data_IF_413399319229
#
_entry.id   IF_413399319229
#
_cell.length_a   1.000
_cell.length_b   1.000
_cell.length_c   1.000
_cell.angle_alpha   90.00
_cell.angle_beta   90.00
_cell.angle_gamma   90.00
#
_symmetry.space_group_name_H-M   'P 1'
#
loop_
_entity.id
_entity.type
_entity.pdbx_description
1 polymer ?
#
# COMPACT_ATOMS: atom_id res chain seq x y z
N UNK A 1 35.74 47.39 -21.44
CA UNK A 1 35.61 45.78 -22.14
C UNK A 1 34.84 45.21 -20.60
N UNK A 2 33.20 45.39 -21.46
CA UNK A 2 31.91 45.12 -20.39
C UNK A 2 31.44 43.93 -20.87
N UNK A 3 31.51 42.81 -19.86
CA UNK A 3 30.99 41.80 -20.27
C UNK A 3 29.74 41.13 -20.27
N UNK A 4 29.06 41.12 -20.82
CA UNK A 4 27.38 40.84 -20.84
C UNK A 4 26.63 39.27 -20.63
N UNK A 5 26.65 39.18 -19.20
CA UNK A 5 25.96 37.87 -19.02
C UNK A 5 24.50 37.68 -19.35
N UNK A 6 24.34 36.99 -20.46
CA UNK A 6 22.82 36.34 -21.04
C UNK A 6 22.16 35.45 -19.96
N UNK A 7 21.30 35.75 -19.33
CA UNK A 7 20.15 35.37 -18.54
C UNK A 7 19.59 33.87 -18.94
N UNK A 8 19.34 32.67 -18.92
CA UNK A 8 18.73 31.89 -19.56
C UNK A 8 17.37 31.66 -18.97
N UNK A 9 16.93 31.59 -20.53
CA UNK A 9 15.43 31.84 -20.80
C UNK A 9 14.06 31.15 -19.96
N UNK A 10 13.09 32.18 -19.32
CA UNK A 10 11.87 31.65 -18.95
C UNK A 10 11.54 30.62 -19.90
N UNK A 11 11.22 29.18 -19.24
CA UNK A 11 10.32 28.26 -20.57
C UNK A 11 8.85 28.51 -20.48
N UNK A 12 8.46 29.37 -20.92
CA UNK A 12 7.10 29.46 -21.24
C UNK A 12 6.07 28.21 -20.67
N UNK A 13 5.08 28.68 -19.95
CA UNK A 13 3.68 27.87 -19.45
C UNK A 13 2.76 27.48 -20.75
N UNK A 14 3.70 25.85 -21.38
CA UNK A 14 2.67 25.46 -22.07
C UNK A 14 1.42 25.26 -21.91
N UNK A 15 0.18 25.98 -22.57
CA UNK A 15 -0.78 26.20 -22.56
C UNK A 15 -1.90 25.74 -21.43
N UNK A 16 -2.03 25.88 -20.42
CA UNK A 16 -3.33 25.47 -19.88
C UNK A 16 -4.53 25.95 -20.57
N UNK A 17 -5.35 24.54 -20.77
CA UNK A 17 -6.60 25.15 -21.51
C UNK A 17 -7.31 25.57 -20.53
N UNK A 18 -8.56 26.48 -21.04
CA UNK A 18 -9.47 26.96 -20.05
C UNK A 18 -10.37 26.26 -19.12
N UNK A 19 -10.32 24.76 -19.60
CA UNK A 19 -11.06 24.05 -18.86
C UNK A 19 -10.26 23.41 -17.81
N UNK A 20 -9.31 23.33 -17.69
CA UNK A 20 -8.15 22.98 -16.84
C UNK A 20 -8.49 23.82 -15.53
N UNK A 21 -7.77 24.68 -15.90
CA UNK A 21 -7.73 25.96 -15.09
C UNK A 21 -9.49 26.04 -14.26
N UNK A 22 -10.19 25.75 -15.13
CA UNK A 22 -11.32 25.49 -13.76
C UNK A 22 -11.07 24.51 -13.18
N UNK A 23 -11.57 23.47 -13.57
CA UNK A 23 -10.92 22.41 -12.81
C UNK A 23 -10.12 22.73 -11.20
N UNK A 24 -8.88 23.32 -11.71
CA UNK A 24 -8.10 22.86 -10.96
C UNK A 24 -8.32 24.25 -9.80
N UNK A 25 -9.09 25.23 -10.23
CA UNK A 25 -9.48 26.75 -8.96
C UNK A 25 -10.54 26.02 -8.11
N UNK A 26 -11.49 24.93 -8.74
CA UNK A 26 -12.28 23.98 -8.03
C UNK A 26 -11.98 23.21 -6.77
N UNK A 27 -10.78 22.17 -7.28
CA UNK A 27 -10.47 21.62 -6.19
C UNK A 27 -9.23 22.51 -5.47
N UNK A 28 -8.76 23.52 -6.04
CA UNK A 28 -8.40 24.51 -4.73
C UNK A 28 -9.26 24.73 -3.82
N UNK A 29 -10.19 25.16 -4.48
CA UNK A 29 -11.39 25.70 -3.18
C UNK A 29 -11.62 24.44 -2.80
N UNK A 30 -11.65 23.35 -2.83
CA UNK A 30 -12.05 22.57 -2.30
C UNK A 30 -10.92 22.01 -1.18
N UNK A 31 -9.58 21.99 -1.91
CA UNK A 31 -8.46 21.93 -0.92
C UNK A 31 -8.73 23.17 0.62
N UNK A 32 -9.02 24.32 0.16
CA UNK A 32 -9.23 25.54 1.36
C UNK A 32 -10.79 24.94 2.11
N UNK A 33 -11.29 24.36 1.66
CA UNK A 33 -13.02 24.19 2.37
C UNK A 33 -12.26 23.07 3.39
N UNK A 34 -11.66 21.72 2.84
CA UNK A 34 -11.10 20.48 3.91
C UNK A 34 -10.12 21.76 4.81
N UNK A 35 -9.70 22.55 4.69
CA UNK A 35 -8.95 23.38 5.54
C UNK A 35 -9.31 24.16 6.90
N UNK A 36 -10.58 25.01 6.13
CA UNK A 36 -11.74 25.70 7.16
C UNK A 36 -12.51 24.40 7.85
N UNK A 37 -12.99 24.13 7.15
CA UNK A 37 -14.06 22.77 7.87
C UNK A 37 -13.04 21.87 8.72
N UNK A 38 -12.02 21.74 9.00
CA UNK A 38 -11.11 20.60 9.54
C UNK A 38 -11.57 20.10 10.76
N UNK A 39 -12.79 20.80 11.23
CA UNK A 39 -13.79 20.19 12.19
C UNK A 39 -14.38 19.13 11.92
N UNK A 40 -14.92 19.32 10.83
CA UNK A 40 -15.61 18.23 10.20
C UNK A 40 -15.14 16.70 10.62
N UNK A 41 -14.03 16.93 9.82
CA UNK A 41 -12.64 15.53 9.38
C UNK A 41 -12.57 15.27 10.97
N UNK A 42 -12.50 16.20 12.01
CA UNK A 42 -12.07 15.50 13.37
C UNK A 42 -13.40 14.46 13.65
N UNK A 43 -14.27 15.15 13.41
CA UNK A 43 -15.83 14.62 13.81
C UNK A 43 -15.88 13.18 13.39
N UNK A 44 -15.75 13.10 11.61
CA UNK A 44 -15.43 11.62 10.88
C UNK A 44 -14.73 10.56 11.59
N UNK A 45 -13.75 11.19 11.81
CA UNK A 45 -12.29 10.48 12.69
C UNK A 45 -13.01 9.20 13.68
N UNK A 46 -13.47 10.98 14.78
CA UNK A 46 -13.79 9.88 15.73
C UNK A 46 -14.83 8.79 16.13
N UNK A 47 -15.98 9.53 15.00
CA UNK A 47 -17.35 8.65 14.35
C UNK A 47 -16.67 7.14 13.87
N UNK A 48 -15.28 6.97 13.02
CA UNK A 48 -14.75 6.06 12.28
C UNK A 48 -14.24 5.31 13.58
N UNK A 49 -13.77 5.71 14.73
CA UNK A 49 -12.68 5.52 15.10
C UNK A 49 -13.50 4.30 16.64
N UNK A 50 -14.57 4.96 16.82
CA UNK A 50 -16.33 4.56 17.36
C UNK A 50 -16.46 3.09 16.90
N UNK A 51 -16.59 3.29 15.24
CA UNK A 51 -17.43 2.05 14.96
C UNK A 51 -16.09 1.14 14.96
N UNK A 52 -15.30 1.61 14.73
CA UNK A 52 -13.55 0.49 14.51
C UNK A 52 -13.48 0.07 16.08
N UNK A 53 -13.48 0.60 16.87
CA UNK A 53 -13.23 0.06 18.58
C UNK A 53 -14.56 -1.01 18.31
N UNK A 54 -15.71 -0.64 18.04
CA UNK A 54 -16.93 -1.74 18.13
C UNK A 54 -16.50 -3.08 17.20
N UNK A 55 -16.50 -2.75 16.19
CA UNK A 55 -16.14 -3.78 15.32
C UNK A 55 -14.71 -4.46 15.66
N UNK A 56 -13.83 -4.34 16.08
CA UNK A 56 -13.06 -4.68 16.37
C UNK A 56 -12.74 -5.50 17.91
N UNK A 57 -13.18 -5.00 18.33
CA UNK A 57 -13.36 -5.48 20.41
C UNK A 57 -14.45 -6.32 20.71
N UNK A 58 -15.53 -5.65 19.98
CA UNK A 58 -17.38 -6.30 20.67
C UNK A 58 -16.91 -8.32 19.68
N UNK A 59 -16.66 -8.38 18.12
CA UNK A 59 -16.37 -9.92 17.97
C UNK A 59 -15.60 -10.59 18.66
N UNK A 60 -14.36 -9.89 19.25
CA UNK A 60 -13.73 -11.13 20.08
C UNK A 60 -13.93 -11.27 21.33
N UNK A 61 -15.03 -10.82 21.87
CA UNK A 61 -15.43 -10.83 23.16
C UNK A 61 -16.73 -11.77 23.07
N UNK A 62 -17.29 -12.07 21.67
CA UNK A 62 -18.44 -12.57 21.07
C UNK A 62 -18.08 -14.22 21.23
N UNK A 63 -18.97 -15.00 20.95
CA UNK A 63 -18.59 -16.48 21.25
C UNK A 63 -18.21 -16.64 19.52
N UNK A 64 -17.64 -17.70 18.94
CA UNK A 64 -17.40 -17.65 17.23
C UNK A 64 -19.00 -17.87 16.43
N UNK A 65 -19.25 -17.82 15.27
CA UNK A 65 -20.49 -18.02 14.88
C UNK A 65 -20.77 -19.50 14.46
N UNK A 66 -22.33 -19.96 14.41
CA UNK A 66 -22.32 -21.30 14.19
C UNK A 66 -22.22 -21.37 12.86
N UNK A 67 -22.86 -22.64 11.84
CA UNK A 67 -22.37 -22.71 10.82
C UNK A 67 -23.32 -22.52 9.72
N UNK A 68 -24.86 -21.93 10.69
CA UNK A 68 -25.93 -21.25 9.88
C UNK A 68 -26.05 -19.91 9.96
N UNK A 69 -25.21 -18.94 10.31
CA UNK A 69 -24.84 -17.68 10.40
C UNK A 69 -24.81 -17.05 9.41
N UNK A 70 -25.25 -15.94 9.00
CA UNK A 70 -25.26 -15.08 7.89
C UNK A 70 -24.10 -13.50 8.30
N UNK A 71 -23.82 -12.53 7.64
CA UNK A 71 -23.61 -11.93 7.58
C UNK A 71 -24.26 -10.31 8.18
N UNK A 72 -25.62 -10.48 7.62
CA UNK A 72 -26.81 -10.18 8.22
C UNK A 72 -27.17 -10.09 9.92
N UNK A 73 -26.80 -11.55 10.22
CA UNK A 73 -27.37 -12.22 11.44
C UNK A 73 -26.43 -12.29 12.33
N UNK A 74 -25.27 -11.94 12.24
CA UNK A 74 -24.29 -11.98 13.19
C UNK A 74 -23.12 -10.64 13.08
N UNK A 75 -22.38 -10.37 14.15
CA UNK A 75 -21.96 -8.95 14.27
C UNK A 75 -20.84 -9.29 13.82
N UNK A 76 -20.13 -10.69 14.63
CA UNK A 76 -18.77 -11.25 13.86
C UNK A 76 -18.50 -11.39 12.30
N UNK A 77 -19.66 -12.11 11.84
CA UNK A 77 -19.00 -12.29 10.14
C UNK A 77 -19.86 -10.90 9.58
N UNK A 78 -20.72 -9.52 10.32
CA UNK A 78 -20.85 -8.56 9.54
C UNK A 78 -19.27 -7.95 9.78
N UNK A 79 -18.54 -7.47 11.14
CA UNK A 79 -17.18 -7.19 11.01
C UNK A 79 -16.34 -7.37 10.02
N UNK A 80 -15.91 -8.96 10.08
CA UNK A 80 -15.53 -9.82 8.86
C UNK A 80 -15.67 -9.12 7.41
N UNK A 81 -16.80 -9.09 7.36
CA UNK A 81 -16.96 -8.93 5.61
C UNK A 81 -16.61 -7.17 5.33
N UNK A 82 -17.40 -5.89 6.91
CA UNK A 82 -16.85 -5.04 6.66
C UNK A 82 -15.50 -4.56 6.61
N UNK A 83 -14.46 -5.23 7.60
CA UNK A 83 -12.87 -5.06 6.84
C UNK A 83 -12.25 -5.76 6.03
N UNK A 84 -12.63 -7.22 5.83
CA UNK A 84 -11.78 -7.69 4.54
C UNK A 84 -12.80 -7.31 3.18
N UNK A 85 -13.79 -7.37 3.36
CA UNK A 85 -14.72 -7.79 1.83
C UNK A 85 -15.05 -6.34 1.74
N UNK A 86 -15.10 -4.79 2.48
CA UNK A 86 -15.44 -3.71 1.79
C UNK A 86 -14.34 -2.70 2.43
N UNK A 87 -13.79 -2.57 3.31
CA UNK A 87 -12.74 -1.58 4.36
C UNK A 87 -11.66 -1.65 3.33
N UNK A 88 -10.60 -3.10 3.23
CA UNK A 88 -9.44 -3.19 2.49
C UNK A 88 -9.68 -2.94 0.74
N UNK A 89 -10.44 -3.20 0.12
CA UNK A 89 -10.44 -3.06 -0.86
C UNK A 89 -10.97 -1.30 -1.23
N UNK A 90 -11.68 -0.94 -0.61
CA UNK A 90 -12.28 0.32 -0.89
C UNK A 90 -10.86 1.27 -0.41
N UNK A 91 -10.13 1.21 0.35
CA UNK A 91 -8.90 1.62 0.61
C UNK A 91 -7.72 1.80 -0.29
N UNK A 92 -7.82 0.40 -0.73
CA UNK A 92 -6.32 0.57 -2.33
C UNK A 92 -7.14 1.19 -3.41
N UNK A 93 -8.43 0.85 -3.52
CA UNK A 93 -9.10 1.82 -4.61
C UNK A 93 -8.92 3.82 -4.18
N UNK A 94 -8.78 4.16 -2.96
CA UNK A 94 -9.22 5.42 -2.47
C UNK A 94 -7.65 5.49 -2.96
N UNK A 95 -6.57 4.96 -2.20
CA UNK A 95 -5.09 5.83 -3.04
C UNK A 95 -4.73 6.00 -4.22
N UNK A 96 -5.52 5.49 -5.19
CA UNK A 96 -5.15 4.93 -6.45
C UNK A 96 -6.10 6.36 -7.03
N UNK A 97 -7.11 6.67 -6.44
CA UNK A 97 -8.07 7.83 -7.05
C UNK A 97 -7.72 8.55 -6.76
N UNK A 98 -7.69 9.31 -4.79
CA UNK A 98 -7.34 10.69 -4.25
C UNK A 98 -6.30 10.51 -3.81
N UNK A 99 -5.19 9.51 -3.60
CA UNK A 99 -4.05 9.30 -2.93
C UNK A 99 -4.70 9.23 -1.89
N UNK A 100 -3.33 9.65 -0.87
CA UNK A 100 -3.85 8.76 0.57
C UNK A 100 -4.48 9.78 2.00
N UNK A 101 -5.40 10.15 1.25
CA UNK A 101 -6.65 11.08 1.77
C UNK A 101 -7.31 9.85 3.05
N UNK A 102 -7.43 8.52 3.02
CA UNK A 102 -7.78 7.64 3.66
C UNK A 102 -6.98 7.76 5.14
N UNK A 103 -5.91 7.88 4.54
CA UNK A 103 -4.84 7.89 5.98
C UNK A 103 -4.91 9.37 6.38
N UNK A 104 -5.23 10.17 6.00
CA UNK A 104 -5.27 11.97 6.60
C UNK A 104 -6.86 11.93 7.11
N UNK A 105 -7.66 11.38 6.62
CA UNK A 105 -9.31 11.16 6.83
C UNK A 105 -9.92 10.40 7.33
N UNK A 106 -9.73 9.34 7.07
CA UNK A 106 -10.71 8.24 7.86
C UNK A 106 -9.79 6.93 8.66
N UNK A 107 -8.69 6.90 8.63
CA UNK A 107 -8.23 6.28 9.04
C UNK A 107 -8.09 5.77 10.78
N UNK A 108 -8.70 5.34 11.19
CA UNK A 108 -8.42 5.59 12.55
C UNK A 108 -7.12 5.14 13.60
N UNK A 109 -6.20 4.41 13.34
CA UNK A 109 -5.06 4.29 13.22
C UNK A 109 -4.42 5.45 13.95
N UNK A 110 -4.54 6.66 12.12
CA UNK A 110 -3.58 7.62 12.44
C UNK A 110 -4.62 9.03 12.84
N UNK A 111 -5.73 9.16 13.34
CA UNK A 111 -7.06 9.72 14.42
C UNK A 111 -6.09 9.45 15.52
N UNK A 112 -6.22 8.39 16.44
CA UNK A 112 -5.91 8.19 17.39
C UNK A 112 -4.30 8.30 17.76
N UNK A 113 -3.07 8.13 17.23
CA UNK A 113 -2.03 8.60 17.32
C UNK A 113 -1.92 10.14 16.75
N UNK A 114 -2.35 10.80 16.05
CA UNK A 114 -2.50 11.83 16.28
C UNK A 114 -3.27 12.84 17.86
N UNK A 115 -3.84 12.52 17.83
CA UNK A 115 -4.64 12.36 19.36
C UNK A 115 -3.16 12.47 20.29
N UNK A 116 -3.22 11.06 20.55
CA UNK A 116 -2.02 11.07 21.20
C UNK A 116 -0.87 11.89 21.16
N UNK A 117 -0.48 12.19 20.03
CA UNK A 117 0.69 12.92 19.86
C UNK A 117 0.56 14.61 20.87
N UNK A 118 -0.29 14.70 20.95
CA UNK A 118 -0.77 16.29 22.20
C UNK A 118 0.04 15.95 23.29
N UNK A 119 -0.35 14.83 23.87
CA UNK A 119 0.65 14.32 25.06
C UNK A 119 1.71 13.94 25.53
N UNK A 120 2.13 14.31 23.78
CA UNK A 120 3.73 13.45 23.73
C UNK A 120 4.53 14.21 24.86
N UNK A 121 5.50 13.34 25.26
CA UNK A 121 7.17 13.12 26.21
C UNK A 121 7.72 13.97 25.23
N UNK A 122 7.77 14.28 24.45
CA UNK A 122 8.33 14.88 23.24
C UNK A 122 9.80 14.02 23.31
N UNK A 123 9.98 13.23 23.35
CA UNK A 123 11.26 12.27 22.87
C UNK A 123 11.80 12.55 21.62
N UNK A 124 12.99 12.25 20.93
CA UNK A 124 13.37 12.36 20.03
C UNK A 124 13.11 11.19 18.89
N UNK A 125 12.69 10.94 17.85
CA UNK A 125 12.33 9.61 17.53
C UNK A 125 13.65 8.97 17.10
N UNK A 126 14.15 7.88 17.96
CA UNK A 126 14.74 6.98 17.92
C UNK A 126 15.44 6.14 16.29
N UNK A 127 16.53 6.67 16.11
CA UNK A 127 17.36 5.78 14.71
C UNK A 127 16.57 4.87 14.01
N UNK A 128 16.61 3.77 14.75
CA UNK A 128 15.67 2.16 14.76
C UNK A 128 14.40 2.64 14.12
N UNK A 129 13.88 3.92 14.72
CA UNK A 129 12.28 3.73 13.98
C UNK A 129 12.59 4.29 12.64
N UNK A 130 13.24 4.84 12.04
CA UNK A 130 13.55 5.81 10.50
C UNK A 130 14.16 5.29 10.16
N UNK A 131 14.26 3.69 10.65
CA UNK A 131 15.02 2.81 8.92
C UNK A 131 14.31 2.60 8.26
N UNK A 132 14.74 2.61 6.40
CA UNK A 132 14.09 2.86 5.70
C UNK A 132 13.70 1.31 5.13
N UNK A 133 13.72 0.94 5.98
CA UNK A 133 13.78 -1.16 5.64
C UNK A 133 11.87 -1.28 6.27
N UNK A 134 11.54 -0.52 7.24
CA UNK A 134 10.42 -0.75 8.10
C UNK A 134 9.06 -0.85 7.34
N UNK A 135 8.75 -0.47 6.10
CA UNK A 135 8.03 -0.20 5.20
C UNK A 135 8.05 -1.68 4.56
N UNK A 136 8.58 -2.32 4.19
CA UNK A 136 8.74 -3.86 3.49
C UNK A 136 8.36 -4.95 4.83
N UNK A 137 9.64 -4.56 5.72
CA UNK A 137 9.49 -5.24 6.73
C UNK A 137 8.11 -5.75 7.61
N UNK A 138 7.39 -4.49 7.60
CA UNK A 138 6.33 -4.53 8.60
C UNK A 138 4.91 -4.75 7.78
N UNK A 139 5.37 -4.52 6.27
CA UNK A 139 4.64 -5.22 5.26
C UNK A 139 4.41 -6.75 5.27
N UNK A 140 5.88 -7.48 5.61
CA UNK A 140 5.98 -8.85 5.23
C UNK A 140 5.47 -9.13 6.28
N UNK A 141 5.94 -8.79 7.43
CA UNK A 141 5.53 -9.24 8.86
C UNK A 141 4.09 -9.40 9.32
N UNK A 142 2.99 -8.41 8.75
CA UNK A 142 1.81 -8.56 9.12
C UNK A 142 1.24 -9.41 7.98
N UNK A 143 1.59 -9.28 6.82
CA UNK A 143 1.24 -10.43 5.72
C UNK A 143 1.94 -11.88 6.44
N UNK A 144 2.90 -12.26 6.71
CA UNK A 144 2.90 -13.48 6.86
C UNK A 144 1.79 -14.39 8.27
N UNK A 145 2.28 -13.27 8.97
CA UNK A 145 1.63 -13.46 10.46
C UNK A 145 -0.22 -13.35 10.37
N UNK A 146 -0.52 -12.28 9.17
CA UNK A 146 -1.92 -12.83 8.65
C UNK A 146 -2.56 -13.89 8.71
N UNK A 147 -1.28 -14.90 7.85
CA UNK A 147 -1.94 -15.86 7.09
C UNK A 147 -1.29 -17.42 7.95
N UNK A 148 -0.68 -17.15 9.39
CA UNK A 148 -0.07 -17.73 10.03
C UNK A 148 -1.78 -18.14 10.92
N UNK A 149 -2.08 -17.18 11.60
CA UNK A 149 -2.81 -16.65 12.50
C UNK A 149 -4.51 -16.77 12.29
N UNK A 150 -4.57 -17.22 10.77
CA UNK A 150 -5.88 -16.83 10.29
C UNK A 150 -6.64 -15.52 10.05
N UNK A 151 -6.12 -14.39 10.12
CA UNK A 151 -6.78 -13.42 10.19
C UNK A 151 -7.74 -12.90 9.95
N UNK A 152 -8.20 -13.40 8.71
CA UNK A 152 -9.58 -13.07 7.67
C UNK A 152 -10.81 -13.79 8.39
N UNK A 153 -10.73 -15.65 8.90
CA UNK A 153 -11.64 -16.13 9.60
C UNK A 153 -12.04 -15.63 11.12
N UNK A 154 -10.92 -15.28 11.87
CA UNK A 154 -11.65 -15.44 13.09
C UNK A 154 -10.86 -13.70 13.94
N UNK A 155 -11.63 -13.60 14.81
CA UNK A 155 -11.74 -12.02 15.62
C UNK A 155 -10.39 -12.13 15.88
N UNK A 156 -10.03 -12.81 16.91
CA UNK A 156 -9.33 -12.74 18.33
C UNK A 156 -7.61 -12.58 17.61
N UNK A 157 -7.18 -13.17 16.01
CA UNK A 157 -5.98 -12.11 15.45
C UNK A 157 -6.86 -10.96 15.08
N UNK A 158 -7.66 -10.72 14.34
CA UNK A 158 -7.85 -9.22 14.04
C UNK A 158 -7.56 -7.97 14.95
N UNK A 159 -8.10 -8.46 16.41
CA UNK A 159 -7.78 -7.54 17.65
C UNK A 159 -6.13 -7.95 17.47
N UNK A 160 -5.91 -8.98 17.75
CA UNK A 160 -3.98 -8.77 17.58
C UNK A 160 -3.39 -8.06 16.64
N UNK A 161 -4.07 -8.32 15.77
CA UNK A 161 -3.20 -7.18 14.36
C UNK A 161 -3.74 -6.18 14.55
N UNK A 162 -4.84 -5.50 14.19
CA UNK A 162 -5.11 -4.39 14.05
C UNK A 162 -5.74 -3.61 15.83
N UNK A 163 -5.44 -4.16 16.52
CA UNK A 163 -6.17 -3.65 17.82
C UNK A 163 -4.76 -3.26 18.21
N UNK A 164 -3.31 -4.33 18.47
CA UNK A 164 -1.81 -4.71 18.58
C UNK A 164 -1.50 -3.24 18.02
N UNK A 165 -1.54 -2.84 16.92
CA UNK A 165 -1.43 -2.23 15.42
C UNK A 165 -1.55 -0.55 16.09
N UNK A 166 -2.93 -0.69 16.63
CA UNK A 166 -3.64 1.13 17.21
C UNK A 166 -2.79 0.85 18.76
N UNK A 167 -2.41 0.26 19.37
CA UNK A 167 -2.03 0.51 21.12
C UNK A 167 -0.94 0.78 20.42
N UNK A 168 0.12 0.24 19.67
CA UNK A 168 1.80 0.82 19.31
C UNK A 168 1.99 1.98 18.28
N UNK A 169 0.46 2.55 17.82
CA UNK A 169 0.33 4.09 17.06
C UNK A 169 0.63 5.09 18.55
N UNK A 170 -0.66 4.22 19.36
CA UNK A 170 -1.32 5.59 20.61
C UNK A 170 0.17 5.75 21.05
N UNK A 171 1.20 4.37 21.62
CA UNK A 171 2.20 4.46 22.23
C UNK A 171 3.62 5.06 21.36
N UNK A 172 3.50 4.98 20.42
CA UNK A 172 4.16 5.94 19.30
C UNK A 172 4.36 7.51 19.24
N UNK A 173 2.74 7.68 19.38
CA UNK A 173 2.36 9.17 19.34
C UNK A 173 2.65 9.66 20.63
N UNK A 174 2.46 8.83 21.54
CA UNK A 174 2.87 9.25 23.41
C UNK A 174 4.12 9.54 23.58
N UNK A 175 4.85 9.16 23.07
CA UNK A 175 6.40 9.05 23.31
C UNK A 175 7.09 9.76 22.30
N UNK A 176 6.89 10.00 21.21
CA UNK A 176 7.86 10.99 19.59
C UNK A 176 7.09 11.56 18.83
N UNK A 177 5.57 11.49 19.27
CA UNK A 177 4.71 12.38 18.41
C UNK A 177 4.64 13.62 18.05
N UNK A 178 5.08 14.72 19.62
CA UNK A 178 5.29 15.89 19.42
C UNK A 178 4.11 16.33 18.27
N UNK A 179 2.79 16.33 18.37
CA UNK A 179 1.48 16.90 17.50
C UNK A 179 2.17 16.16 16.01
N UNK A 180 2.80 15.00 15.72
CA UNK A 180 2.99 14.60 14.49
C UNK A 180 2.71 13.09 14.30
N UNK A 181 2.28 12.72 13.41
CA UNK A 181 2.12 11.11 13.19
C UNK A 181 3.53 10.27 13.06
N UNK A 182 4.09 10.05 13.71
CA UNK A 182 5.42 9.24 13.45
C UNK A 182 5.33 7.96 13.08
N UNK A 183 4.06 7.05 14.04
CA UNK A 183 3.53 6.05 13.87
C UNK A 183 3.54 5.80 12.35
N UNK A 184 2.42 6.37 11.54
CA UNK A 184 2.21 6.44 10.10
C UNK A 184 3.51 6.85 9.05
N UNK A 185 4.10 7.68 9.60
CA UNK A 185 5.45 8.11 8.70
C UNK A 185 6.65 6.63 8.37
N UNK A 186 6.61 6.03 9.59
CA UNK A 186 7.58 5.11 9.68
C UNK A 186 7.42 3.80 9.82
N UNK A 187 6.24 3.19 10.85
CA UNK A 187 6.21 2.04 11.54
C UNK A 187 5.01 1.18 10.92
N UNK A 188 4.16 2.50 10.38
CA UNK A 188 2.67 1.81 9.91
C UNK A 188 2.94 0.74 8.60
N UNK A 189 2.69 -0.97 8.90
CA UNK A 189 2.63 -1.70 7.93
C UNK A 189 1.93 -1.48 6.49
N UNK A 190 1.25 -0.60 6.41
CA UNK A 190 0.63 -0.68 5.04
C UNK A 190 1.07 0.96 4.43
N UNK A 191 2.06 1.73 5.15
CA UNK A 191 2.64 3.05 4.62
C UNK A 191 3.41 3.18 3.31
N UNK A 192 4.15 2.13 3.20
CA UNK A 192 4.57 1.95 1.91
C UNK A 192 3.88 1.47 0.55
N UNK A 193 3.16 0.74 0.72
CA UNK A 193 2.14 0.34 -0.44
C UNK A 193 1.20 1.28 -0.56
N UNK A 194 0.94 2.05 0.56
CA UNK A 194 -0.07 2.90 0.11
C UNK A 194 0.69 4.77 -0.52
N UNK A 195 2.04 4.85 -0.07
CA UNK A 195 2.71 5.81 -0.45
C UNK A 195 3.10 5.05 -2.34
N UNK A 196 3.45 4.42 -2.71
CA UNK A 196 3.68 3.90 -3.91
C UNK A 196 2.24 3.71 -4.60
N UNK A 197 0.99 3.25 -4.00
CA UNK A 197 -0.41 3.00 -4.58
C UNK A 197 -0.94 4.75 -5.43
N UNK A 198 -0.28 5.84 -4.07
CA UNK A 198 -0.60 7.23 -3.90
C UNK A 198 -0.19 7.94 -5.33
N UNK A 199 1.08 7.29 -5.77
CA UNK A 199 1.82 7.86 -7.04
C UNK A 199 0.93 8.15 -8.19
N UNK A 200 0.06 6.93 -8.16
CA UNK A 200 -0.80 7.38 -9.47
C UNK A 200 -2.39 7.83 -9.41
N UNK A 201 -2.58 8.70 -8.20
CA UNK A 201 -3.67 9.54 -8.10
C UNK A 201 -3.53 10.82 -8.82
N UNK A 202 -4.47 10.80 -9.30
CA UNK A 202 -5.01 12.05 -10.60
C UNK A 202 -5.41 13.04 -9.55
N UNK A 203 -5.60 13.42 -8.09
CA UNK A 203 -5.70 14.51 -7.43
C UNK A 203 -4.90 14.24 -6.59
N UNK A 204 -4.44 15.59 -5.99
CA UNK A 204 -2.57 15.72 -5.54
C UNK A 204 -2.65 17.44 -4.99
N UNK A 205 -2.18 17.63 -3.74
CA UNK A 205 -1.97 18.50 -3.23
C UNK A 205 -0.14 18.99 -4.43
N UNK A 206 -0.21 20.48 -4.93
CA UNK A 206 1.17 20.28 -5.69
C UNK A 206 1.14 21.65 -4.84
N UNK A 207 2.87 21.75 -5.12
CA UNK A 207 3.36 23.11 -4.57
C UNK A 207 4.29 24.29 -6.07
N UNK A 208 3.71 25.29 -6.22
CA UNK A 208 4.04 25.82 -6.67
C UNK A 208 5.56 26.65 -5.95
N UNK A 209 6.37 26.33 -6.74
CA UNK A 209 7.74 26.83 -6.29
C UNK A 209 7.94 28.47 -6.09
N UNK A 210 7.81 28.72 -7.62
CA UNK A 210 8.27 30.20 -7.35
C UNK A 210 7.00 31.22 -6.49
N UNK A 211 5.83 30.57 -6.61
CA UNK A 211 4.73 31.63 -6.00
C UNK A 211 5.32 31.51 -3.85
N UNK A 212 6.03 30.13 -3.65
CA UNK A 212 6.49 30.02 -2.76
C UNK A 212 7.45 30.70 -1.74
N UNK A 213 8.54 31.09 -3.25
CA UNK A 213 9.46 31.37 -3.54
C UNK A 213 9.22 33.43 -2.92
N UNK A 214 8.16 33.90 -3.71
CA UNK A 214 8.11 35.41 -4.19
C UNK A 214 7.37 35.81 -3.12
N UNK A 215 6.25 34.63 -1.97
CA UNK A 215 6.09 35.17 -1.19
C UNK A 215 6.42 35.71 0.44
N UNK A 216 6.06 36.52 0.72
CA UNK A 216 6.91 37.30 2.66
C UNK A 216 6.94 36.12 3.10
N UNK A 217 8.04 36.52 4.04
CA UNK A 217 8.40 35.50 5.46
C UNK A 217 7.33 35.79 5.93
N UNK A 218 6.43 35.25 6.86
CA UNK A 218 5.56 35.34 7.66
C UNK A 218 6.22 35.75 8.95
N UNK A 219 6.13 37.01 9.41
CA UNK A 219 6.16 37.30 10.30
C UNK A 219 5.58 36.99 11.93
N UNK A 220 6.54 36.68 12.61
CA UNK A 220 6.00 36.10 13.97
C UNK A 220 5.77 34.37 14.16
N UNK A 221 5.99 33.97 12.67
CA UNK A 221 5.63 32.22 12.97
C UNK A 221 4.00 32.57 12.47
N UNK A 222 3.10 32.95 12.66
CA UNK A 222 2.14 33.45 12.82
C UNK A 222 1.09 32.29 11.64
N UNK A 223 1.51 31.81 10.18
CA UNK A 223 1.12 31.15 9.30
C UNK A 223 1.53 29.84 9.25
N UNK A 224 2.22 29.36 10.31
CA UNK A 224 2.68 28.17 10.36
C UNK A 224 1.93 27.19 10.56
N UNK A 225 1.67 26.12 9.65
CA UNK A 225 1.11 24.89 9.19
C UNK A 225 1.44 23.60 9.97
N UNK A 226 0.73 23.07 10.31
CA UNK A 226 0.99 21.46 11.29
C UNK A 226 0.70 20.55 10.00
N UNK A 227 1.93 20.34 9.18
CA UNK A 227 1.71 18.93 8.69
C UNK A 227 2.53 17.44 9.42
N UNK A 228 1.31 16.76 9.65
CA UNK A 228 1.29 15.89 10.80
C UNK A 228 2.29 15.00 10.25
N UNK A 229 2.09 14.16 8.42
CA UNK A 229 2.94 13.52 8.36
C UNK A 229 4.64 13.68 8.11
N UNK A 230 4.66 15.24 8.45
CA UNK A 230 6.46 15.01 8.29
C UNK A 230 6.85 15.63 6.69
N UNK A 231 5.90 15.72 5.93
CA UNK A 231 5.98 16.16 4.61
C UNK A 231 7.15 17.55 4.54
N UNK A 232 7.78 17.37 4.29
CA UNK A 232 8.52 18.68 4.12
C UNK A 232 7.98 19.70 2.86
N UNK A 233 6.73 20.52 2.96
CA UNK A 233 5.99 21.01 2.36
C UNK A 233 6.64 21.72 0.48
N UNK A 234 7.45 22.77 1.34
CA UNK A 234 8.11 23.09 0.18
C UNK A 234 8.93 22.78 -0.72
N UNK A 235 9.23 21.52 -0.42
CA UNK A 235 9.86 20.79 -1.56
C UNK A 235 9.19 19.53 -2.07
N UNK A 236 8.04 19.26 -1.44
CA UNK A 236 7.03 18.46 -2.13
C UNK A 236 7.21 18.17 -3.59
N UNK A 237 7.23 17.05 -4.00
CA UNK A 237 6.81 16.99 -5.99
C UNK A 237 6.07 15.55 -6.21
N UNK A 238 5.72 15.09 -5.05
CA UNK A 238 4.87 13.84 -5.02
C UNK A 238 3.68 13.57 -4.24
N UNK A 239 3.17 12.62 -4.03
CA UNK A 239 2.10 12.22 -3.44
C UNK A 239 1.92 11.44 -2.42
N UNK A 240 3.36 10.73 -2.63
CA UNK A 240 3.52 9.49 -1.72
C UNK A 240 3.64 9.66 -0.22
N UNK A 241 4.21 10.53 -0.10
CA UNK A 241 3.92 11.16 1.37
C UNK A 241 3.33 12.08 2.10
N UNK A 242 2.24 12.17 1.07
CA UNK A 242 0.96 12.99 1.74
C UNK A 242 0.19 12.71 2.00
N UNK A 243 -1.28 13.01 3.63
CA UNK A 243 -1.93 12.49 3.66
C UNK A 243 -3.26 13.09 3.09
N UNK A 244 -2.99 14.00 2.52
CA UNK A 244 -4.39 14.74 1.79
C UNK A 244 -4.95 15.36 2.83
N UNK A 245 -4.65 15.68 3.78
CA UNK A 245 -5.30 16.53 5.19
C UNK A 245 -6.13 17.23 4.61
N UNK A 246 -5.45 18.00 3.40
CA UNK A 246 -5.78 19.87 3.37
C UNK A 246 -5.35 20.81 4.25
N UNK A 247 -4.38 20.77 5.35
CA UNK A 247 -3.67 21.67 6.26
C UNK A 247 -3.08 23.03 5.61
N UNK A 248 -2.14 22.32 4.86
CA UNK A 248 -1.97 23.27 4.18
C UNK A 248 -2.09 24.03 2.83
N UNK A 249 -3.41 24.11 2.80
CA UNK A 249 -4.21 24.70 1.70
C UNK A 249 -3.82 25.74 1.54
N UNK A 250 -3.94 26.79 0.30
CA UNK A 250 -3.85 28.55 0.45
C UNK A 250 -2.50 28.83 0.89
N UNK A 251 -1.59 28.03 1.93
CA UNK A 251 -0.88 28.41 2.47
C UNK A 251 0.69 29.26 1.69
N UNK A 252 0.63 30.52 1.68
CA UNK A 252 1.81 31.37 0.52
C UNK A 252 1.06 31.81 -0.50
N UNK A 253 -0.24 31.17 -0.86
CA UNK A 253 -0.93 31.26 -2.13
C UNK A 253 -0.18 29.76 -3.33
N UNK A 254 1.22 29.15 -2.36
CA UNK A 254 1.87 27.93 -3.17
C UNK A 254 1.21 26.95 -3.20
N UNK A 255 0.29 26.33 -2.05
CA UNK A 255 -0.21 24.73 -2.14
C UNK A 255 -1.58 25.07 -2.43
N UNK A 256 -1.82 24.03 -3.24
CA UNK A 256 -3.14 24.18 -3.81
C UNK A 256 -3.55 22.49 -4.06
N UNK A 257 -4.69 22.15 -3.92
CA UNK A 257 -5.30 21.05 -4.64
C UNK A 257 -5.40 20.96 -6.19
N UNK A 258 -5.22 20.26 -6.67
CA UNK A 258 -5.17 20.29 -8.26
C UNK A 258 -5.04 18.66 -8.78
N UNK A 259 -5.04 18.95 -10.03
CA UNK A 259 -5.42 17.81 -10.81
C UNK A 259 -3.76 17.41 -11.50
N UNK A 260 -3.96 16.30 -11.64
CA UNK A 260 -2.05 15.77 -12.01
C UNK A 260 -2.61 14.63 -13.23
N UNK A 261 -1.73 14.11 -14.02
CA UNK A 261 -1.84 13.05 -14.64
C UNK A 261 -1.33 11.54 -13.80
N UNK A 262 -1.96 10.66 -13.68
CA UNK A 262 -2.07 9.38 -13.09
C UNK A 262 -0.27 8.80 -13.14
N UNK A 263 0.04 9.53 -14.34
CA UNK A 263 1.46 9.06 -14.83
C UNK A 263 2.34 9.79 -14.79
N UNK A 264 2.33 11.25 -14.55
CA UNK A 264 3.38 12.39 -14.18
C UNK A 264 4.40 11.66 -12.91
N UNK A 265 3.91 11.56 -11.98
CA UNK A 265 4.98 11.20 -10.49
C UNK A 265 5.66 9.99 -11.03
N UNK A 266 5.28 9.07 -12.04
CA UNK A 266 5.78 7.50 -11.91
C UNK A 266 7.09 8.42 -13.27
N UNK A 267 6.45 8.67 -14.12
CA UNK A 267 7.56 8.91 -15.74
C UNK A 267 8.55 10.60 -15.24
N UNK A 268 7.88 11.53 -14.23
CA UNK A 268 8.77 12.66 -14.18
C UNK A 268 9.19 13.08 -12.76
N UNK A 269 9.02 12.27 -11.71
CA UNK A 269 9.38 12.72 -10.75
C UNK A 269 10.21 11.29 -9.59
N UNK A 270 9.76 10.29 -10.28
CA UNK A 270 10.44 9.19 -9.30
C UNK A 270 11.80 8.56 -9.81
N UNK A 271 12.19 9.17 -11.16
CA UNK A 271 13.60 8.38 -11.16
C UNK A 271 14.57 9.93 -10.76
N UNK A 272 13.84 10.78 -9.96
CA UNK A 272 14.76 11.93 -9.24
C UNK A 272 15.23 11.63 -7.81
N UNK A 273 14.08 10.92 -7.29
CA UNK A 273 14.22 10.45 -5.98
C UNK A 273 14.23 8.78 -5.75
N UNK A 274 15.16 8.11 -6.04
CA UNK A 274 15.39 6.51 -6.17
C UNK A 274 15.38 6.28 -4.39
N UNK A 275 14.54 5.47 -4.52
CA UNK A 275 14.21 4.90 -3.72
C UNK A 275 14.48 3.28 -3.23
N UNK A 276 15.27 2.28 -2.98
CA UNK A 276 15.43 0.97 -2.49
C UNK A 276 14.64 0.12 -1.48
N UNK A 277 14.19 1.10 -1.12
CA UNK A 277 12.60 0.84 0.18
C UNK A 277 11.61 0.31 -0.87
N UNK A 278 11.75 1.12 -2.09
CA UNK A 278 10.09 1.15 -3.01
C UNK A 278 10.38 0.04 -3.62
N UNK A 279 11.47 0.01 -3.98
CA UNK A 279 11.96 -0.80 -5.11
C UNK A 279 11.46 -2.59 -4.69
N UNK A 280 12.66 -2.52 -3.30
CA UNK A 280 12.06 -3.62 -2.65
C UNK A 280 10.67 -4.32 -2.68
N UNK A 281 9.83 -3.06 -2.14
CA UNK A 281 8.48 -3.49 -1.36
C UNK A 281 8.00 -3.96 -3.26
N UNK A 282 8.09 -2.71 -3.89
CA UNK A 282 7.10 -3.41 -5.32
C UNK A 282 7.90 -4.59 -5.75
N UNK A 283 8.89 -5.12 -5.83
CA UNK A 283 9.28 -6.42 -6.46
C UNK A 283 9.07 -7.54 -5.51
N UNK A 284 10.00 -7.44 -4.07
CA UNK A 284 9.62 -8.48 -2.98
C UNK A 284 8.07 -8.80 -2.46
N UNK A 285 7.80 -7.50 -1.77
CA UNK A 285 6.72 -7.30 -1.14
C UNK A 285 5.26 -7.76 -2.47
N UNK A 286 5.15 -6.67 -3.05
CA UNK A 286 3.47 -6.30 -3.94
C UNK A 286 3.23 -7.39 -4.56
N UNK A 287 4.59 -7.51 -5.80
CA UNK A 287 4.66 -8.78 -7.15
C UNK A 287 5.13 -9.98 -6.30
N UNK A 288 5.94 -10.44 -5.55
CA UNK A 288 6.18 -11.78 -4.81
C UNK A 288 5.32 -12.20 -3.66
N UNK A 289 6.15 -11.26 -2.66
CA UNK A 289 5.36 -12.02 -0.79
C UNK A 289 3.62 -12.10 -1.45
N UNK A 290 3.23 -10.56 -2.01
CA UNK A 290 1.84 -10.66 -1.90
C UNK A 290 0.94 -11.95 -2.55
N UNK A 291 1.11 -12.70 -3.72
CA UNK A 291 1.27 -13.76 -4.62
C UNK A 291 0.98 -14.76 -3.44
N UNK A 292 2.43 -14.99 -2.88
CA UNK A 292 2.78 -16.51 -2.29
C UNK A 292 1.80 -16.05 -1.21
N UNK A 293 1.09 -15.15 -0.56
CA UNK A 293 0.65 -15.16 0.42
C UNK A 293 -0.60 -15.56 0.40
N UNK A 294 -1.58 -14.84 -0.93
CA UNK A 294 -2.61 -15.61 -1.03
C UNK A 294 -2.89 -17.04 -2.00
N UNK A 295 -1.82 -17.01 -2.69
CA UNK A 295 -2.00 -18.42 -3.05
C UNK A 295 -1.69 -20.05 -2.51
N UNK A 296 -1.16 -19.72 -1.24
CA UNK A 296 -0.44 -21.07 -0.62
C UNK A 296 -1.88 -22.07 -0.53
N UNK A 297 -2.69 -21.05 -0.14
CA UNK A 297 -3.83 -22.38 0.54
C UNK A 297 -4.42 -23.15 -0.37
N UNK A 298 -4.51 -22.82 -1.83
CA UNK A 298 -4.68 -23.18 -3.20
C UNK A 298 -3.85 -23.80 -3.79
N UNK A 299 -2.36 -23.71 -3.68
CA UNK A 299 -1.23 -24.34 -4.60
C UNK A 299 -1.44 -26.11 -4.72
N UNK A 300 -1.24 -26.32 -5.52
CA UNK A 300 -1.22 -28.16 -5.88
C UNK A 300 0.02 -28.47 -5.28
N UNK A 301 1.31 -27.49 -5.43
CA UNK A 301 2.77 -27.50 -5.37
C UNK A 301 2.79 -27.36 -3.58
N UNK A 302 2.16 -26.64 -3.17
CA UNK A 302 2.46 -26.98 -1.43
C UNK A 302 1.41 -27.72 -1.09
N UNK A 303 0.31 -28.80 -1.70
CA UNK A 303 -0.18 -29.45 -1.38
C UNK A 303 0.61 -31.06 -1.43
N UNK A 304 1.62 -30.63 -2.66
CA UNK A 304 2.67 -31.94 -3.00
C UNK A 304 3.69 -31.93 -1.98
N UNK A 305 4.06 -30.60 -1.30
CA UNK A 305 5.48 -30.60 -0.83
C UNK A 305 5.17 -31.24 0.86
N UNK A 306 3.63 -30.53 1.31
CA UNK A 306 3.22 -31.19 2.61
C UNK A 306 2.85 -32.63 2.56
N UNK A 307 2.54 -33.41 1.58
CA UNK A 307 2.05 -34.81 1.68
C UNK A 307 3.46 -35.45 1.44
N UNK A 308 4.60 -34.94 0.89
CA UNK A 308 6.11 -35.19 0.53
C UNK A 308 6.75 -35.28 2.20
N UNK A 309 6.87 -34.11 2.37
CA UNK A 309 7.72 -33.93 3.98
C UNK A 309 6.71 -34.80 5.12
N UNK A 310 5.09 -34.45 5.10
CA UNK A 310 4.41 -35.64 5.94
C UNK A 310 5.26 -37.11 5.92
N UNK A 311 5.21 -37.73 4.97
CA UNK A 311 5.51 -39.27 4.26
C UNK A 311 6.93 -39.19 5.02
N UNK A 312 7.85 -38.71 3.88
CA UNK A 312 9.34 -38.33 4.76
C UNK A 312 9.65 -38.32 6.50
N UNK A 313 8.70 -37.55 6.90
CA UNK A 313 8.64 -37.46 8.39
C UNK A 313 8.39 -38.91 8.92
N UNK A 314 7.22 -39.23 8.84
CA UNK A 314 6.91 -40.79 9.32
C UNK A 314 7.92 -42.05 9.05
N UNK A 315 8.13 -41.77 7.78
CA UNK A 315 9.51 -42.84 7.29
C UNK A 315 10.69 -43.17 8.52
N UNK A 316 10.76 -41.45 9.11
CA UNK A 316 12.36 -41.56 9.77
C UNK A 316 11.08 -41.71 11.28
N UNK A 317 10.34 -41.97 11.42
CA UNK A 317 10.05 -42.15 12.60
C UNK A 317 9.66 -40.55 13.53
N UNK A 318 9.58 -39.61 13.10
CA UNK A 318 9.75 -38.32 13.45
C UNK A 318 8.00 -37.84 13.83
N UNK A 319 7.10 -37.88 14.65
CA UNK A 319 5.79 -37.59 14.18
C UNK A 319 5.63 -36.42 15.02
N UNK A 320 6.16 -35.71 15.87
CA UNK A 320 5.96 -34.82 16.63
C UNK A 320 5.53 -33.48 15.81
N UNK A 321 6.12 -33.14 14.64
CA UNK A 321 5.83 -31.51 13.66
C UNK A 321 4.14 -31.98 13.31
N UNK A 322 3.79 -33.14 12.97
CA UNK A 322 2.53 -34.08 12.70
C UNK A 322 1.26 -33.11 13.92
N UNK A 323 1.62 -33.49 14.83
CA UNK A 323 1.14 -33.85 16.02
C UNK A 323 0.76 -32.27 17.00
N UNK A 324 1.51 -31.77 17.26
CA UNK A 324 1.95 -30.73 18.23
C UNK A 324 1.44 -29.39 17.00
N UNK A 325 0.75 -28.40 17.61
CA UNK A 325 0.19 -26.89 17.07
C UNK A 325 0.99 -26.37 18.36
N UNK A 326 1.05 -24.57 17.87
CA UNK A 326 1.24 -23.57 18.52
C UNK A 326 -0.41 -23.11 18.69
N UNK A 327 0.18 -22.00 20.11
CA UNK A 327 -1.33 -21.19 20.34
C UNK A 327 -1.64 -20.10 19.05
N UNK A 328 -3.12 -19.63 19.37
CA UNK A 328 -3.80 -19.12 18.06
C UNK A 328 -3.07 -18.12 17.76
N UNK A 329 -2.30 -17.18 18.77
CA UNK A 329 -1.58 -16.18 18.39
C UNK A 329 -0.22 -15.92 17.81
N UNK A 330 0.04 -17.33 17.41
CA UNK A 330 1.09 -17.82 16.70
C UNK A 330 0.96 -18.40 15.33
N UNK A 331 0.08 -19.62 15.70
CA UNK A 331 -0.16 -19.82 14.66
C UNK A 331 -2.19 -20.63 14.51
N UNK A 332 -2.30 -21.06 13.62
CA UNK A 332 -4.15 -21.26 12.99
C UNK A 332 -4.37 -22.35 14.30
N UNK A 333 -5.07 -22.30 15.74
CA UNK A 333 -5.53 -23.44 16.73
C UNK A 333 -6.95 -22.89 17.15
N UNK A 334 -7.93 -23.49 16.86
CA UNK A 334 -9.19 -23.60 16.71
C UNK A 334 -9.85 -25.14 16.58
N UNK A 335 -9.79 -25.92 17.37
CA UNK A 335 -10.12 -27.30 17.85
C UNK A 335 -11.59 -27.44 17.41
N UNK A 336 -12.07 -26.47 18.40
CA UNK A 336 -13.49 -26.39 18.20
C UNK A 336 -14.21 -25.87 16.48
N UNK A 337 -13.31 -26.04 15.68
CA UNK A 337 -13.67 -25.62 14.22
C UNK A 337 -13.36 -25.95 13.48
N UNK A 338 -12.56 -27.55 14.01
CA UNK A 338 -11.49 -28.33 13.06
C UNK A 338 -10.34 -27.39 12.23
N UNK A 339 -10.49 -26.25 12.47
CA UNK A 339 -9.00 -25.47 11.68
C UNK A 339 -7.92 -25.35 12.88
N UNK A 340 -6.98 -26.22 12.86
CA UNK A 340 -5.70 -26.19 13.39
C UNK A 340 -4.76 -26.05 12.42
N UNK A 341 -3.58 -25.51 12.28
CA UNK A 341 -2.56 -25.71 11.81
C UNK A 341 -1.31 -26.82 12.57
N UNK A 342 -0.56 -27.61 12.19
CA UNK A 342 0.17 -28.10 12.40
C UNK A 342 1.64 -27.32 12.31
N UNK A 343 2.89 -27.55 13.43
CA UNK A 343 4.19 -26.94 13.71
C UNK A 343 4.86 -27.36 11.49
N UNK A 344 4.21 -28.79 10.98
CA UNK A 344 4.52 -28.85 10.16
C UNK A 344 4.19 -27.97 9.36
N UNK A 345 2.42 -27.42 8.82
CA UNK A 345 1.70 -26.28 8.45
C UNK A 345 2.60 -25.03 8.57
N UNK A 346 2.43 -24.91 9.46
CA UNK A 346 3.67 -23.73 10.02
C UNK A 346 4.51 -23.16 9.35
N UNK A 347 5.41 -24.27 9.75
CA UNK A 347 7.00 -24.22 8.77
C UNK A 347 6.74 -24.26 7.38
N UNK A 348 5.93 -25.42 6.53
CA UNK A 348 5.89 -25.35 5.11
C UNK A 348 5.21 -24.17 5.17
N UNK A 349 3.99 -23.20 5.37
CA UNK A 349 3.70 -22.10 4.82
C UNK A 349 4.55 -20.92 4.91
N UNK A 350 5.68 -20.79 5.96
CA UNK A 350 6.71 -19.96 5.81
C UNK A 350 7.30 -20.31 4.87
N UNK A 351 8.28 -21.77 4.84
CA UNK A 351 8.91 -22.07 3.50
C UNK A 351 8.36 -21.49 1.83
N UNK A 352 7.14 -21.81 1.92
CA UNK A 352 6.22 -21.43 0.46
C UNK A 352 6.37 -20.07 0.53
N UNK A 353 5.84 -18.98 1.25
CA UNK A 353 5.86 -17.72 1.13
C UNK A 353 6.70 -16.88 0.85
N UNK A 354 8.51 -17.76 1.72
CA UNK A 354 9.84 -17.12 1.87
C UNK A 354 10.03 -17.75 0.52
N UNK A 355 9.90 -18.87 -0.17
CA UNK A 355 10.84 -19.06 -1.48
C UNK A 355 9.82 -18.43 -2.70
N UNK A 356 8.46 -18.45 -3.09
CA UNK A 356 7.78 -17.33 -3.78
C UNK A 356 8.49 -16.25 -3.18
N UNK A 357 8.56 -15.31 -2.51
CA UNK A 357 8.95 -14.03 -2.63
C UNK A 357 10.97 -13.75 -2.91
N UNK A 358 11.25 -14.91 -2.65
CA UNK A 358 12.63 -15.25 -3.24
C UNK A 358 12.74 -15.25 -4.52
N UNK A 359 11.91 -16.22 -5.13
CA UNK A 359 11.86 -16.90 -6.53
C UNK A 359 11.31 -15.50 -7.22
N UNK A 360 10.00 -14.79 -7.04
CA UNK A 360 9.66 -14.18 -8.18
C UNK A 360 10.29 -13.06 -8.44
N UNK A 361 10.94 -12.90 -6.47
CA UNK A 361 11.29 -11.16 -6.36
C UNK A 361 12.77 -11.36 -7.14
N UNK A 362 13.62 -12.66 -6.58
CA UNK A 362 14.82 -12.29 -7.74
C UNK A 362 14.54 -12.59 -9.26
N UNK A 363 13.68 -13.09 -10.14
CA UNK A 363 12.98 -13.32 -11.20
C UNK A 363 12.46 -12.01 -11.91
N UNK A 364 11.99 -11.10 -10.96
CA UNK A 364 11.95 -9.73 -11.75
C UNK A 364 12.27 -8.65 -11.52
N UNK A 365 13.32 -8.89 -10.47
CA UNK A 365 14.71 -8.14 -10.54
C UNK A 365 16.01 -8.31 -11.25
N UNK A 366 15.68 -9.67 -11.91
CA UNK A 366 16.30 -10.32 -13.28
C UNK A 366 16.30 -9.22 -14.00
N UNK A 367 14.65 -8.83 -14.73
CA UNK A 367 13.99 -9.14 -15.85
C UNK A 367 13.91 -6.92 -15.65
N UNK A 368 13.98 -6.70 -14.93
CA UNK A 368 14.06 -5.09 -14.59
C UNK A 368 15.69 -5.03 -15.22
N UNK A 369 16.56 -5.59 -14.44
CA UNK A 369 17.65 -5.01 -14.81
C UNK A 369 18.03 -5.37 -16.09
N UNK A 370 17.37 -6.62 -16.78
CA UNK A 370 18.18 -6.55 -18.28
C UNK A 370 17.13 -5.61 -19.04
N UNK A 371 16.26 -4.85 -18.43
CA UNK A 371 15.40 -3.74 -19.24
C UNK A 371 16.20 -2.40 -18.86
N UNK A 372 17.20 -2.50 -18.06
CA UNK A 372 18.00 -1.47 -17.31
C UNK A 372 19.47 -1.54 -17.87
N UNK A 373 19.70 -2.22 -18.73
CA UNK A 373 21.24 -3.26 -18.82
C UNK A 373 20.71 -2.41 -20.40
N UNK A 374 19.56 -2.78 -21.15
CA UNK A 374 18.93 -2.58 -22.46
C UNK A 374 18.88 -1.43 -22.65
N UNK A 375 18.93 0.02 -22.04
CA UNK A 375 19.24 1.48 -21.77
C UNK A 375 20.73 1.73 -22.17
N UNK A 376 21.99 0.86 -22.37
CA UNK A 376 22.82 0.81 -22.40
C UNK A 376 24.19 0.58 -21.69
N UNK A 377 23.39 0.44 -20.06
CA UNK A 377 24.20 0.26 -18.60
C UNK A 377 23.77 0.28 -18.02
N UNK A 378 24.13 -0.59 -17.01
CA UNK A 378 23.71 -0.62 -15.33
C UNK A 378 23.66 0.96 -14.38
N UNK A 379 22.28 0.92 -14.31
CA UNK A 379 22.40 2.22 -12.99
C UNK A 379 21.14 2.14 -11.80
N UNK A 380 21.25 2.27 -11.31
CA UNK A 380 20.47 1.54 -9.60
C UNK A 380 19.26 3.02 -9.99
N UNK A 381 19.38 4.39 -10.56
CA UNK A 381 18.29 4.78 -10.94
C UNK A 381 17.84 4.68 -11.55
N UNK A 382 18.11 4.54 -12.81
CA UNK A 382 16.98 3.52 -14.08
C UNK A 382 16.50 2.27 -13.67
N UNK A 383 17.17 1.27 -12.81
CA UNK A 383 16.09 0.41 -12.12
C UNK A 383 15.36 0.45 -11.21
N UNK A 384 15.44 1.59 -10.43
CA UNK A 384 14.42 2.43 -9.27
C UNK A 384 13.44 2.64 -10.25
N UNK A 385 13.50 3.28 -11.81
CA UNK A 385 12.36 3.91 -12.12
C UNK A 385 11.58 2.83 -13.52
N UNK A 386 12.60 2.50 -13.99
CA UNK A 386 11.75 1.05 -14.29
C UNK A 386 10.86 0.41 -13.54
N UNK A 387 11.34 -0.14 -12.07
CA UNK A 387 10.84 -0.83 -11.34
C UNK A 387 9.39 -0.02 -10.50
N UNK A 388 9.42 1.37 -10.45
CA UNK A 388 8.40 2.54 -10.28
C UNK A 388 7.05 2.12 -11.53
N UNK A 389 7.22 1.69 -12.62
CA UNK A 389 6.50 1.36 -14.18
C UNK A 389 5.11 0.42 -13.60
N UNK A 390 5.58 -0.84 -12.76
CA UNK A 390 5.00 -1.85 -12.37
C UNK A 390 3.91 -1.37 -10.95
N UNK A 391 4.03 -0.58 -10.73
CA UNK A 391 3.04 -0.14 -9.98
C UNK A 391 1.46 -0.69 -9.87
N UNK A 392 1.15 -0.37 -11.47
CA UNK A 392 -0.26 -0.53 -11.39
C UNK A 392 -0.98 -2.35 -11.50
N UNK A 393 0.82 -2.81 -12.21
CA UNK A 393 0.32 -4.73 -12.45
C UNK A 393 0.14 -4.91 -10.82
N UNK A 394 0.87 -4.54 -9.60
CA UNK A 394 1.06 -4.74 -8.71
C UNK A 394 0.41 -4.30 -7.58
N UNK A 395 -0.35 -2.85 -8.03
CA UNK A 395 -1.39 -2.75 -7.10
C UNK A 395 -2.66 -3.41 -7.39
N UNK A 396 -3.09 -3.68 -8.82
CA UNK A 396 -4.14 -4.41 -9.34
C UNK A 396 -4.22 -5.48 -8.60
N UNK A 397 -3.04 -6.68 -8.29
CA UNK A 397 -2.49 -8.14 -8.22
C UNK A 397 -3.23 -8.02 -6.47
N UNK A 398 -2.48 -6.93 -5.85
CA UNK A 398 -2.82 -6.78 -4.60
C UNK A 398 -4.74 -6.71 -4.32
N UNK A 399 -4.84 -5.32 -4.90
CA UNK A 399 -6.36 -5.23 -4.80
C UNK A 399 -7.23 -6.95 -5.18
N UNK A 400 -6.85 -7.34 -6.35
CA UNK A 400 -7.62 -8.84 -6.70
C UNK A 400 -7.03 -9.49 -5.92
N UNK A 401 -6.19 -10.06 -5.04
CA UNK A 401 -6.11 -10.80 -3.67
C UNK A 401 -6.90 -10.62 -2.61
N UNK A 402 -7.04 -8.96 -2.65
CA UNK A 402 -8.05 -8.87 -1.29
C UNK A 402 -9.66 -9.22 -1.45
N UNK A 403 -10.03 -8.31 -2.83
CA UNK A 403 -11.16 -8.62 -3.32
C UNK A 403 -11.54 -10.04 -3.47
N UNK A 404 -10.75 -11.11 -3.77
CA UNK A 404 -11.38 -12.52 -3.70
C UNK A 404 -12.38 -12.61 -2.35
N UNK A 405 -11.53 -12.41 -1.13
CA UNK A 405 -12.21 -12.22 0.40
C UNK A 405 -13.47 -12.08 0.48
N UNK A 406 -13.99 -10.67 -0.68
CA UNK A 406 -15.29 -10.17 -0.59
C UNK A 406 -16.37 -11.23 -1.57
N UNK A 407 -15.36 -11.19 -2.51
CA UNK A 407 -16.07 -12.68 -3.55
C UNK A 407 -16.93 -13.14 -2.62
N UNK A 408 -15.99 -14.74 -2.05
CA UNK A 408 -15.74 -15.52 -1.07
C UNK A 408 -17.14 -15.26 0.01
N UNK A 409 -17.22 -14.10 0.74
CA UNK A 409 -18.01 -13.87 1.62
C UNK A 409 -19.44 -13.46 1.23
N UNK A 410 -19.82 -13.16 -0.13
CA UNK A 410 -20.89 -12.78 -0.51
C UNK A 410 -21.63 -14.17 -1.37
N UNK A 411 -20.30 -15.29 -1.72
CA UNK A 411 -21.07 -16.18 -2.38
C UNK A 411 -21.33 -17.19 -1.19
N UNK A 412 -20.97 -17.17 0.10
CA UNK A 412 -20.72 -17.71 1.28
C UNK A 412 -22.58 -17.38 2.01
N UNK A 413 -22.90 -16.25 1.26
CA UNK A 413 -24.45 -15.71 1.72
C UNK A 413 -25.26 -16.08 0.65
N UNK A 414 -25.10 -16.73 -0.48
CA UNK A 414 -25.83 -16.84 -1.64
C UNK A 414 -25.95 -15.51 -2.92
N UNK A 415 -25.20 -14.92 -3.07
CA UNK A 415 -25.35 -13.68 -3.48
C UNK A 415 -23.29 -14.14 -4.33
N UNK A 416 -24.43 -14.41 -5.84
CA UNK A 416 -23.28 -14.84 -6.85
C UNK A 416 -23.37 -13.60 -7.62
N UNK A 417 -21.63 -12.79 -7.61
CA UNK A 417 -21.25 -11.72 -8.40
C UNK A 417 -20.96 -12.39 -9.98
N UNK A 418 -21.84 -12.11 -11.15
CA UNK A 418 -21.74 -12.22 -12.62
C UNK A 418 -20.43 -11.88 -12.90
N UNK A 419 -19.58 -12.10 -13.66
CA UNK A 419 -18.52 -11.84 -14.56
C UNK A 419 -17.27 -11.47 -13.83
N UNK A 420 -17.03 -12.26 -12.54
CA UNK A 420 -16.03 -11.88 -11.52
C UNK A 420 -14.10 -12.30 -12.66
N UNK A 421 -14.83 -13.25 -13.56
CA UNK A 421 -13.45 -13.99 -14.39
C UNK A 421 -12.81 -12.75 -15.28
N UNK A 422 -13.98 -12.41 -15.82
CA UNK A 422 -13.99 -11.62 -16.92
C UNK A 422 -13.72 -10.24 -16.49
N UNK A 423 -14.09 -9.80 -14.94
CA UNK A 423 -13.57 -8.63 -14.74
C UNK A 423 -12.11 -8.22 -13.97
N UNK A 424 -11.66 -9.60 -13.50
CA UNK A 424 -10.62 -9.93 -13.28
C UNK A 424 -9.65 -9.71 -14.37
N UNK A 425 -9.83 -10.50 -15.94
CA UNK A 425 -9.22 -10.54 -16.38
C UNK A 425 -8.79 -9.23 -17.11
N UNK A 426 -9.87 -8.28 -17.03
CA UNK A 426 -9.80 -7.24 -17.65
C UNK A 426 -8.66 -6.10 -17.31
N UNK A 427 -8.99 -6.25 -15.78
CA UNK A 427 -8.36 -5.64 -14.78
C UNK A 427 -6.76 -5.55 -14.69
N UNK A 428 -6.47 -6.93 -14.53
CA UNK A 428 -5.10 -7.69 -15.26
C UNK A 428 -4.47 -7.19 -16.51
N UNK A 429 -5.42 -7.19 -17.72
CA UNK A 429 -4.97 -7.05 -18.88
C UNK A 429 -4.69 -5.32 -18.62
N UNK A 430 -5.47 -4.40 -18.36
CA UNK A 430 -5.27 -3.13 -17.97
C UNK A 430 -3.92 -2.77 -17.85
N UNK A 431 -3.58 -3.09 -16.43
CA UNK A 431 -3.03 -2.92 -15.67
C UNK A 431 -1.73 -3.72 -16.25
N UNK A 432 -1.61 -4.36 -16.73
CA UNK A 432 -0.44 -4.82 -17.53
C UNK A 432 0.15 -3.80 -18.81
N UNK A 433 -0.63 -3.72 -19.59
CA UNK A 433 -1.06 -2.42 -20.77
C UNK A 433 -0.70 -0.72 -19.92
N UNK A 434 -1.13 -0.37 -18.94
CA UNK A 434 -0.54 0.55 -18.47
C UNK A 434 0.96 0.51 -17.95
N UNK A 435 1.08 -0.68 -17.01
CA UNK A 435 2.81 -0.69 -16.78
C UNK A 435 3.55 -0.60 -17.75
N UNK A 436 3.09 -1.30 -19.11
CA UNK A 436 4.19 -1.27 -20.33
C UNK A 436 4.49 -0.13 -21.03
N UNK A 437 2.67 0.91 -20.99
CA UNK A 437 3.26 2.19 -21.63
C UNK A 437 3.70 3.12 -20.73
N UNK A 438 3.45 2.80 -19.52
CA UNK A 438 4.90 3.43 -18.34
C UNK A 438 6.18 3.35 -18.58
N UNK A 439 6.41 2.42 -18.57
CA UNK A 439 7.95 1.72 -19.44
C UNK A 439 8.13 2.27 -20.84
N UNK A 440 7.62 2.19 -21.55
CA UNK A 440 8.09 3.17 -22.88
C UNK A 440 7.42 4.89 -22.57
N UNK A 441 7.09 5.59 -21.56
CA UNK A 441 7.36 6.88 -21.47
C UNK A 441 8.38 6.96 -20.47
N UNK A 442 9.03 5.86 -19.91
CA UNK A 442 9.91 5.94 -19.01
C UNK A 442 11.39 5.86 -20.07
N UNK A 443 11.27 5.05 -20.60
CA UNK A 443 12.31 4.27 -21.25
C UNK A 443 13.00 5.71 -22.56
N UNK A 444 11.92 5.93 -22.91
CA UNK A 444 11.82 7.15 -23.67
C UNK A 444 12.15 8.25 -23.53
N UNK A 445 12.86 8.76 -21.92
CA UNK A 445 13.56 9.55 -21.53
C UNK A 445 15.11 9.71 -21.38
N UNK A 446 14.87 7.99 -21.85
CA UNK A 446 16.47 7.89 -21.67
C UNK A 446 17.62 7.32 -23.33
N UNK A 447 16.99 6.72 -24.05
CA UNK A 447 17.08 6.31 -25.32
C UNK A 447 16.10 5.84 -26.23
N UNK A 448 15.99 5.92 -27.34
CA UNK A 448 15.48 5.90 -28.39
C UNK A 448 15.28 4.32 -28.89
N UNK A 449 14.27 4.25 -30.38
CA UNK A 449 14.69 3.20 -31.29
C UNK A 449 14.61 1.83 -30.66
N UNK A 450 15.68 0.84 -30.81
CA UNK A 450 15.85 -0.37 -30.65
C UNK A 450 15.75 -0.89 -29.01
N UNK A 451 16.69 0.48 -28.43
CA UNK A 451 16.46 0.22 -26.54
C UNK A 451 15.81 0.29 -26.29
N UNK A 452 14.60 1.47 -26.59
CA UNK A 452 13.71 1.62 -25.94
C UNK A 452 12.48 0.33 -26.18
N UNK A 453 12.60 -0.15 -27.25
CA UNK A 453 11.91 -1.65 -27.68
C UNK A 453 11.66 -2.46 -26.72
N UNK A 454 13.33 -2.88 -26.36
CA UNK A 454 14.19 -4.03 -25.66
C UNK A 454 13.59 -3.56 -24.20
N UNK A 455 13.62 -2.11 -23.80
CA UNK A 455 13.16 -2.18 -21.93
C UNK A 455 11.81 -2.69 -22.08
N UNK A 456 11.48 -1.98 -22.88
CA UNK A 456 9.65 -1.83 -22.70
C UNK A 456 8.68 -3.32 -23.06
N UNK A 457 10.04 -4.12 -23.84
CA UNK A 457 9.50 -5.66 -23.86
C UNK A 457 10.16 -6.14 -22.53
N UNK A 458 11.41 -5.95 -21.85
CA UNK A 458 11.89 -7.01 -20.84
C UNK A 458 10.42 -6.09 -19.92
N UNK A 459 9.99 -5.42 -19.43
CA UNK A 459 8.74 -4.94 -18.65
C UNK A 459 7.45 -5.61 -19.13
N UNK A 460 7.40 -5.59 -20.23
CA UNK A 460 6.36 -6.25 -20.62
C UNK A 460 6.26 -8.05 -19.87
N UNK A 461 7.51 -8.46 -20.09
CA UNK A 461 7.82 -9.47 -19.64
C UNK A 461 7.43 -9.82 -17.74
N UNK A 462 8.23 -8.68 -17.14
CA UNK A 462 7.74 -8.62 -16.08
C UNK A 462 6.62 -8.41 -15.12
N UNK A 463 5.38 -8.13 -16.10
CA UNK A 463 4.19 -7.68 -16.09
C UNK A 463 3.34 -9.17 -16.18
N UNK A 464 4.04 -9.83 -17.72
CA UNK A 464 3.31 -11.15 -17.76
C UNK A 464 3.31 -12.40 -16.43
N UNK A 465 5.15 -12.09 -16.25
CA UNK A 465 5.18 -13.29 -14.84
C UNK A 465 4.09 -13.18 -13.81
N UNK A 466 4.41 -11.59 -13.68
CA UNK A 466 3.12 -10.89 -12.50
C UNK A 466 1.94 -11.67 -12.65
N UNK A 467 1.22 -11.59 -13.83
CA UNK A 467 0.11 -11.82 -14.76
C UNK A 467 -0.19 -13.65 -14.46
N UNK A 468 1.28 -14.77 -14.87
CA UNK A 468 1.02 -15.93 -14.83
C UNK A 468 0.44 -16.42 -13.73
N UNK A 469 1.04 -15.46 -12.56
CA UNK A 469 0.77 -15.96 -10.79
C UNK A 469 -0.78 -15.92 -10.23
N UNK A 470 -1.11 -14.79 -10.95
CA UNK A 470 -2.49 -14.29 -10.69
C UNK A 470 -3.39 -15.19 -11.70
N UNK A 471 -3.25 -15.60 -12.58
CA UNK A 471 -3.85 -16.59 -13.65
C UNK A 471 -3.83 -18.24 -13.06
N UNK A 472 -2.71 -18.27 -12.34
CA UNK A 472 -2.56 -19.85 -11.38
C UNK A 472 -3.80 -19.27 -10.54
N UNK A 473 -3.55 -18.82 -9.59
CA UNK A 473 -5.08 -18.52 -8.57
C UNK A 473 -6.16 -18.42 -8.59
N UNK A 474 -6.51 -17.98 -9.82
CA UNK A 474 -7.73 -17.28 -9.92
C UNK A 474 -8.25 -18.33 -11.05
N UNK A 475 -7.75 -19.20 -12.41
CA UNK A 475 -8.39 -20.08 -13.39
C UNK A 475 -8.27 -20.68 -13.04
N UNK A 476 -7.07 -21.31 -12.49
CA UNK A 476 -6.24 -22.94 -12.00
C UNK A 476 -6.35 -23.89 -11.37
N UNK A 477 -5.98 -23.14 -10.51
CA UNK A 477 -5.81 -23.92 -8.95
C UNK A 477 -7.42 -23.60 -8.07
#
# INVERSE_FOLDING_TARGET
>A
MSASTTAPGSLALAGVTPRRSAVDARLARFGDVLRRYGWIIRSVQWLIVAVYAVLVIVPALLPLPDNAAHIWTNLTLAAQFAFWGIWWPFVLVSMVLVGRAWCGVLCPEGALSEFASRWSRGYAVPRWITWQGWPFVAFAGTTVYGQMTSVYGYPKPVLAVLGGSTLAAIVVGLLYGRNKRVWCRYLCPVNGVFAVLSKLAPVSFQVDRAAWAASPKPVGGTEAFNCAPLVPVKTMRGAGACHMCGRCSGHRGAVHLALRSPNHEIVHVAGAEPSLDQTMLILFGMLALAVGAFQWSSSPWYVDAKQWAATWLIERGTTWPLEHSAPWFVLTNYPDRNDVMTLLDGGLLLAYIGAATVVLGLALSGIVALATLSLGGWSLRRFHHLTQTLIPVAGCGVFLGLSALTVTFLRGDGIVIPYVAEIRAGLLAGASLWSVWLAWRVAGLDAGGLRRVAASACIAGAAALSVANWVLLFWIW
#
